data_IF_672135268841
#
_entry.id   IF_672135268841
#
_cell.length_a   1.000
_cell.length_b   1.000
_cell.length_c   1.000
_cell.angle_alpha   90.00
_cell.angle_beta   90.00
_cell.angle_gamma   90.00
#
_symmetry.space_group_name_H-M   'P 1'
#
loop_
_entity.id
_entity.type
_entity.pdbx_description
1 polymer ?
#
# COMPACT_ATOMS: atom_id res chain seq x y z
N UNK A 1 -14.77 -6.80 2.33
CA UNK A 1 -13.66 -5.99 2.58
C UNK A 1 -14.43 -5.60 4.00
N UNK A 2 -13.15 -4.77 5.35
CA UNK A 2 -13.78 -4.89 6.95
C UNK A 2 -13.21 -3.40 6.68
N UNK A 3 -13.54 -2.20 6.91
CA UNK A 3 -12.55 -0.82 7.06
C UNK A 3 -12.93 -0.47 8.64
N UNK A 4 -11.87 0.09 8.81
CA UNK A 4 -11.61 0.09 10.37
C UNK A 4 -11.19 2.02 10.24
N UNK A 5 -12.26 3.04 10.92
CA UNK A 5 -12.00 4.08 10.48
C UNK A 5 -11.77 4.62 12.43
N UNK A 6 -10.43 5.50 12.60
CA UNK A 6 -9.70 6.03 13.35
C UNK A 6 -10.20 7.26 13.56
N UNK A 7 -10.68 7.56 14.65
CA UNK A 7 -10.25 8.93 14.60
C UNK A 7 -9.14 10.05 14.79
N UNK A 8 -8.88 10.52 14.12
CA UNK A 8 -7.47 11.39 14.32
C UNK A 8 -7.69 13.13 14.76
N UNK A 9 -6.45 14.04 15.24
CA UNK A 9 -6.83 14.94 15.57
C UNK A 9 -5.40 15.88 15.03
N UNK A 10 -4.07 14.96 14.68
CA UNK A 10 -3.24 15.10 13.79
C UNK A 10 -3.33 15.64 12.41
N UNK A 11 -2.75 16.80 12.00
CA UNK A 11 -2.58 17.11 10.53
C UNK A 11 -2.31 16.02 9.33
N UNK A 12 -1.64 15.14 9.90
CA UNK A 12 -1.32 13.49 9.20
C UNK A 12 -2.58 12.60 9.80
N UNK A 13 -2.12 11.89 9.06
CA UNK A 13 -2.96 10.05 8.89
C UNK A 13 -2.15 8.92 8.39
N UNK A 14 -3.00 8.04 8.48
CA UNK A 14 -1.79 6.81 7.76
C UNK A 14 -2.87 5.88 7.09
N UNK A 15 -2.70 5.58 5.93
CA UNK A 15 -3.94 5.07 5.76
C UNK A 15 -3.16 3.67 5.23
N UNK A 16 -3.88 2.21 4.98
CA UNK A 16 -3.50 0.74 5.21
C UNK A 16 -4.32 0.17 4.33
N UNK A 17 -4.02 -0.82 3.87
CA UNK A 17 -5.07 -2.19 3.40
C UNK A 17 -4.29 -3.25 3.52
N UNK A 18 -4.64 -4.25 4.58
CA UNK A 18 -3.83 -5.49 4.99
C UNK A 18 -4.88 -6.42 3.87
N UNK A 19 -4.44 -7.60 3.49
CA UNK A 19 -4.69 -8.40 2.62
C UNK A 19 -3.95 -9.55 3.62
N UNK A 20 -4.80 -10.81 4.08
CA UNK A 20 -5.15 -11.71 4.49
C UNK A 20 -4.48 -12.86 3.77
N UNK A 21 -3.20 -12.52 3.31
CA UNK A 21 -2.60 -13.46 2.43
C UNK A 21 -1.09 -13.31 2.68
N UNK A 22 -0.02 -14.19 2.50
CA UNK A 22 1.30 -14.06 2.81
C UNK A 22 2.10 -15.16 2.61
N UNK A 23 3.43 -15.20 2.68
CA UNK A 23 4.50 -16.14 2.15
C UNK A 23 4.22 -17.43 2.41
N UNK A 24 3.24 -17.94 3.33
CA UNK A 24 2.41 -19.41 3.67
C UNK A 24 1.79 -19.51 2.88
N UNK A 25 1.31 -18.83 1.52
CA UNK A 25 0.07 -18.90 0.91
C UNK A 25 0.76 -19.03 -0.37
N UNK A 26 1.80 -19.12 -0.66
CA UNK A 26 2.96 -19.08 -1.70
C UNK A 26 3.06 -21.01 -2.36
N UNK A 27 2.89 -20.86 -3.63
CA UNK A 27 2.72 -21.77 -4.34
C UNK A 27 4.02 -22.50 -3.79
N UNK A 28 4.35 -24.20 -3.32
CA UNK A 28 5.53 -24.75 -3.13
C UNK A 28 6.65 -24.78 -4.53
N UNK A 29 6.44 -24.40 -5.64
CA UNK A 29 6.67 -24.70 -7.11
C UNK A 29 7.12 -23.01 -7.03
N UNK A 30 7.00 -21.85 -6.21
CA UNK A 30 7.00 -20.52 -6.51
C UNK A 30 7.24 -19.72 -4.99
N UNK A 31 8.23 -20.25 -4.25
CA UNK A 31 8.59 -19.65 -2.93
C UNK A 31 8.60 -18.07 -3.16
N UNK A 32 8.55 -17.10 -2.16
CA UNK A 32 8.42 -15.58 -2.57
C UNK A 32 7.34 -14.73 -3.41
N UNK A 33 6.14 -15.95 -3.97
CA UNK A 33 4.93 -15.40 -4.96
C UNK A 33 4.44 -14.14 -4.46
N UNK A 34 4.36 -14.04 -2.91
CA UNK A 34 3.84 -13.25 -2.39
C UNK A 34 3.96 -11.72 -2.34
N UNK A 35 5.71 -11.78 -1.93
CA UNK A 35 6.80 -11.01 -1.68
C UNK A 35 6.47 -10.17 -2.85
N UNK A 36 7.27 -11.19 -4.31
CA UNK A 36 7.11 -10.40 -5.75
C UNK A 36 6.18 -9.65 -5.90
N UNK A 37 4.91 -10.24 -5.43
CA UNK A 37 3.59 -9.89 -6.52
C UNK A 37 3.47 -7.76 -5.37
N UNK A 38 3.84 -8.12 -4.17
CA UNK A 38 4.01 -6.85 -3.30
C UNK A 38 4.87 -6.09 -3.94
N UNK A 39 5.94 -5.68 -4.38
CA UNK A 39 6.67 -5.34 -5.28
C UNK A 39 6.58 -4.95 -6.21
N UNK A 40 5.61 -5.82 -7.03
CA UNK A 40 4.80 -5.53 -8.79
C UNK A 40 3.93 -4.58 -8.81
N UNK A 41 3.06 -4.33 -7.21
CA UNK A 41 1.91 -3.73 -6.96
C UNK A 41 2.37 -2.65 -6.78
N UNK A 42 3.53 -2.09 -6.30
CA UNK A 42 4.12 -0.93 -6.07
C UNK A 42 4.77 -0.39 -7.41
N UNK A 43 4.56 -0.76 -8.74
CA UNK A 43 5.14 -0.63 -9.77
C UNK A 43 4.39 0.41 -10.88
N UNK A 44 2.99 -0.10 -10.66
CA UNK A 44 1.83 0.74 -11.33
C UNK A 44 0.83 0.31 -11.18
N UNK A 45 -0.38 1.64 -11.58
CA UNK A 45 -1.72 1.28 -11.34
C UNK A 45 -2.20 1.44 -12.57
N UNK A 46 -3.74 1.36 -12.72
CA UNK A 46 -4.59 2.00 -13.52
C UNK A 46 -4.37 3.57 -13.95
N UNK A 47 -4.05 3.85 -13.38
CA UNK A 47 -4.26 5.65 -12.57
C UNK A 47 -2.76 5.92 -13.09
N UNK A 48 -1.68 5.39 -12.94
CA UNK A 48 -0.05 5.65 -12.91
C UNK A 48 0.95 4.75 -13.65
N UNK A 49 0.64 4.86 -15.10
CA UNK A 49 1.02 3.31 -16.00
C UNK A 49 2.17 3.26 -15.70
N UNK A 50 3.24 4.02 -15.11
CA UNK A 50 5.00 3.64 -14.71
C UNK A 50 4.96 4.26 -13.14
N UNK A 51 6.29 3.47 -13.08
CA UNK A 51 6.81 3.16 -11.96
C UNK A 51 6.89 4.98 -11.19
N UNK A 52 7.86 5.34 -12.47
CA UNK A 52 8.11 7.24 -12.11
C UNK A 52 6.59 7.71 -12.13
N UNK A 53 5.47 7.69 -12.62
CA UNK A 53 4.61 8.68 -12.28
C UNK A 53 4.17 8.43 -11.20
N UNK A 54 3.75 6.29 -10.85
CA UNK A 54 3.00 6.16 -9.36
C UNK A 54 3.89 6.78 -7.85
N UNK A 55 5.65 6.88 -8.39
CA UNK A 55 6.52 7.36 -6.92
C UNK A 55 6.28 8.93 -7.14
N UNK A 56 6.31 9.64 -8.51
CA UNK A 56 5.73 11.28 -8.65
C UNK A 56 4.79 11.39 -7.63
N UNK A 57 3.96 11.02 -8.47
CA UNK A 57 2.56 11.09 -7.44
C UNK A 57 2.14 10.77 -6.11
N UNK A 58 3.09 9.67 -5.14
CA UNK A 58 2.84 9.52 -3.97
C UNK A 58 4.09 10.64 -3.14
N UNK A 59 5.12 10.75 -3.73
CA UNK A 59 6.24 12.08 -3.44
C UNK A 59 5.70 13.47 -3.16
N UNK A 60 4.38 13.96 -3.68
CA UNK A 60 3.79 14.95 -3.97
C UNK A 60 2.58 14.66 -3.20
N UNK A 61 2.26 13.70 -2.18
CA UNK A 61 1.28 14.06 -1.58
C UNK A 61 1.54 13.56 -0.35
N UNK A 62 2.27 12.68 0.39
CA UNK A 62 2.71 11.66 1.34
C UNK A 62 4.32 11.80 1.96
N UNK A 63 4.82 11.40 2.87
CA UNK A 63 5.56 11.00 3.34
C UNK A 63 6.41 9.41 2.96
N UNK A 64 5.40 9.03 3.02
CA UNK A 64 5.60 7.22 2.29
C UNK A 64 4.73 6.58 1.95
N UNK A 65 5.52 5.79 0.65
CA UNK A 65 4.16 4.43 0.42
C UNK A 65 5.27 3.52 0.93
N UNK A 66 4.68 2.29 1.03
CA UNK A 66 5.99 1.15 1.43
C UNK A 66 4.56 -0.05 1.56
N UNK A 67 5.39 -1.43 1.57
CA UNK A 67 4.65 -2.59 1.90
C UNK A 67 5.59 -3.44 2.58
N UNK A 68 5.09 -4.02 3.38
CA UNK A 68 5.51 -5.56 3.57
C UNK A 68 4.27 -6.56 3.84
N UNK A 69 5.57 -7.98 3.06
CA UNK A 69 4.81 -9.21 3.07
C UNK A 69 5.28 -10.39 4.63
N UNK A 70 4.78 -10.40 5.11
CA UNK A 70 4.75 -11.65 6.29
C UNK A 70 4.36 -12.59 5.67
N UNK A 71 4.06 -14.14 7.23
CA UNK A 71 4.19 -15.48 6.46
C UNK A 71 2.69 -15.12 6.12
N UNK A 72 1.63 -14.65 6.53
CA UNK A 72 0.02 -14.84 6.88
C UNK A 72 -0.66 -13.05 6.03
N UNK A 73 -0.14 -12.37 5.74
CA UNK A 73 -0.56 -10.74 5.27
C UNK A 73 0.82 -10.21 4.14
N UNK A 74 -0.16 -9.08 3.57
CA UNK A 74 0.20 -8.41 3.14
C UNK A 74 -0.14 -7.01 3.23
N UNK A 75 0.86 -6.06 3.67
CA UNK A 75 0.46 -5.16 3.99
C UNK A 75 0.74 -3.83 3.17
N UNK A 76 0.08 -3.13 2.88
CA UNK A 76 0.68 -2.06 1.65
C UNK A 76 -0.09 -0.20 2.88
N UNK A 77 1.13 0.28 2.60
CA UNK A 77 0.44 1.45 3.70
C UNK A 77 1.29 3.47 3.05
N UNK A 78 0.36 4.48 3.17
CA UNK A 78 0.92 5.45 2.93
C UNK A 78 1.10 6.53 4.60
N UNK A 79 1.93 6.56 4.84
CA UNK A 79 2.01 7.44 6.23
C UNK A 79 2.25 8.92 6.08
N UNK A 80 2.33 9.71 7.19
CA UNK A 80 2.09 11.13 6.79
C UNK A 80 1.21 11.98 5.44
N UNK A 81 0.18 11.10 5.47
CA UNK A 81 -1.05 11.33 4.48
C UNK A 81 -1.58 13.14 5.08
N UNK A 82 -1.30 13.98 4.31
CA UNK A 82 -2.26 15.17 4.92
C UNK A 82 -3.50 15.22 4.99
N UNK A 83 -4.52 15.49 6.24
CA UNK A 83 -5.71 15.32 6.16
C UNK A 83 -6.56 15.69 5.36
N UNK A 84 -6.41 16.29 4.01
CA UNK A 84 -6.65 16.66 3.05
C UNK A 84 -7.06 15.46 1.94
N UNK A 85 -5.94 14.71 1.71
CA UNK A 85 -5.57 14.44 0.87
C UNK A 85 -5.74 12.51 1.28
N UNK A 86 -6.19 12.32 2.23
CA UNK A 86 -6.85 11.17 2.87
C UNK A 86 -7.88 10.27 1.43
N UNK A 87 -8.72 10.84 1.00
CA UNK A 87 -9.53 10.29 0.32
C UNK A 87 -8.57 9.67 -1.02
N UNK A 88 -7.73 10.59 -1.72
CA UNK A 88 -6.61 10.56 -2.89
C UNK A 88 -6.12 9.24 -1.76
N UNK A 89 -5.38 9.18 -0.92
CA UNK A 89 -4.82 7.86 -0.40
C UNK A 89 -5.47 6.61 -0.63
N UNK A 90 -7.17 6.52 -0.89
CA UNK A 90 -7.52 5.90 -1.08
C UNK A 90 -7.90 5.03 -2.38
N UNK A 91 -7.65 6.17 -3.64
CA UNK A 91 -7.90 5.57 -4.91
C UNK A 91 -7.22 6.08 -5.74
N UNK A 92 -5.91 6.17 -5.40
CA UNK A 92 -4.59 6.16 -6.61
C UNK A 92 -4.29 5.02 -7.49
#
# INVERSE_FOLDING_TARGET
MTVIAVPFLHATASVALAVKAGARDDPKAKPGLHHAMEHLMARATAFHTSWESLNKFCECHWLEFNAETDRTTTLFYCAGVPKRNVPRAISF
#
